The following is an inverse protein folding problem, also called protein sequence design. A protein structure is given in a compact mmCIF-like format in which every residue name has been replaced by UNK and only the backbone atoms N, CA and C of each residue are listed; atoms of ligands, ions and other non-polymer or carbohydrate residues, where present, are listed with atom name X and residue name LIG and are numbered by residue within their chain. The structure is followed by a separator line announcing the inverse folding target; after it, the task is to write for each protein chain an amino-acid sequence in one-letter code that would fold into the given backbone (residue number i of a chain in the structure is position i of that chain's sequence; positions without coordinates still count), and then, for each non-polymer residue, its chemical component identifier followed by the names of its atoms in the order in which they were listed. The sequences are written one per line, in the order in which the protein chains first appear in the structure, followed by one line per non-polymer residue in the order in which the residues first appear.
data_IF_602563259553
#
_entry.id   IF_602563259553
#
_cell.length_a   1.000
_cell.length_b   1.000
_cell.length_c   1.000
_cell.angle_alpha   90.00
_cell.angle_beta   90.00
_cell.angle_gamma   90.00
#
_symmetry.space_group_name_H-M   'P 1'
#
loop_
_entity.id
_entity.type
_entity.pdbx_description
1 polymer ?
#
# COMPACT_ATOMS: atom_id res chain seq x y z
N UNK A 1 13.79 -40.51 4.03
CA UNK A 1 13.93 -39.72 2.23
C UNK A 1 13.30 -38.37 3.25
N UNK A 2 13.53 -37.80 3.22
CA UNK A 2 13.04 -35.69 3.16
C UNK A 2 12.01 -35.39 2.81
N UNK A 3 10.67 -35.03 3.31
CA UNK A 3 9.71 -34.02 2.28
C UNK A 3 10.65 -32.73 1.22
N UNK A 4 11.40 -32.63 1.80
CA UNK A 4 12.54 -31.66 1.07
C UNK A 4 13.11 -31.94 0.02
N UNK A 5 13.55 -33.21 -0.11
CA UNK A 5 13.64 -33.90 -1.33
C UNK A 5 12.87 -34.62 -2.23
N UNK A 6 11.55 -34.44 -1.73
CA UNK A 6 10.53 -34.72 -2.70
C UNK A 6 9.95 -33.47 -3.19
N UNK A 7 10.22 -32.40 -2.88
CA UNK A 7 9.83 -31.01 -2.92
C UNK A 7 10.84 -30.80 -4.45
N UNK A 8 12.58 -30.89 -4.18
CA UNK A 8 13.12 -30.46 -4.77
C UNK A 8 12.95 -31.41 -6.55
N UNK A 9 12.89 -33.02 -6.36
CA UNK A 9 12.31 -33.42 -7.44
C UNK A 9 10.90 -33.04 -8.10
N UNK A 10 10.08 -32.49 -7.28
CA UNK A 10 8.80 -32.24 -8.67
C UNK A 10 8.83 -30.69 -8.98
N UNK A 11 9.68 -29.64 -8.01
CA UNK A 11 9.33 -28.65 -8.19
C UNK A 11 9.70 -28.14 -10.13
N UNK A 12 10.39 -28.54 -10.38
CA UNK A 12 11.40 -28.82 -12.00
C UNK A 12 10.16 -28.86 -12.84
N UNK A 13 9.22 -29.61 -12.67
CA UNK A 13 8.30 -30.41 -13.16
C UNK A 13 7.08 -29.11 -13.67
N UNK A 14 6.95 -27.92 -12.96
CA UNK A 14 5.58 -27.61 -12.37
C UNK A 14 6.43 -26.04 -13.32
N UNK A 15 7.11 -25.89 -13.37
CA UNK A 15 7.82 -24.80 -14.19
C UNK A 15 7.69 -25.03 -15.16
N UNK A 16 6.90 -24.32 -15.84
CA UNK A 16 6.59 -24.41 -17.73
C UNK A 16 6.93 -22.86 -17.93
N UNK A 17 7.93 -22.21 -17.96
CA UNK A 17 8.53 -21.29 -18.73
C UNK A 17 7.79 -20.50 -19.81
N UNK A 18 7.67 -19.29 -19.95
CA UNK A 18 6.91 -18.38 -20.28
C UNK A 18 7.32 -18.19 -21.58
N UNK A 19 6.41 -18.91 -22.90
CA UNK A 19 7.09 -18.74 -24.15
C UNK A 19 7.69 -17.74 -24.29
N UNK A 20 8.87 -17.95 -24.79
CA UNK A 20 9.64 -16.40 -25.27
C UNK A 20 9.23 -15.18 -26.08
N UNK A 21 8.44 -15.43 -26.88
CA UNK A 21 7.55 -14.47 -27.32
C UNK A 21 6.46 -13.88 -26.55
N UNK A 22 5.93 -14.40 -24.96
CA UNK A 22 5.63 -13.67 -23.95
C UNK A 22 6.30 -12.46 -23.30
N UNK A 23 7.47 -13.17 -23.31
CA UNK A 23 8.82 -12.03 -22.42
C UNK A 23 9.04 -11.17 -23.52
N UNK A 24 9.11 -11.50 -24.42
CA UNK A 24 9.63 -10.24 -25.78
C UNK A 24 8.69 -9.13 -25.64
N UNK A 25 7.15 -9.59 -25.83
CA UNK A 25 6.06 -9.18 -26.32
C UNK A 25 5.66 -8.27 -25.13
N UNK A 26 6.57 -8.43 -23.60
CA UNK A 26 5.91 -7.96 -22.04
C UNK A 26 6.95 -6.65 -22.27
N UNK A 27 8.20 -7.39 -22.29
CA UNK A 27 9.41 -6.30 -22.45
C UNK A 27 9.37 -5.50 -23.93
N UNK A 28 9.26 -5.51 -24.89
CA UNK A 28 8.54 -4.31 -25.91
C UNK A 28 7.11 -3.46 -25.71
N UNK A 29 6.09 -3.90 -24.93
CA UNK A 29 5.51 -3.17 -24.47
C UNK A 29 5.87 -2.24 -23.12
N UNK A 30 6.80 -2.60 -22.18
CA UNK A 30 7.54 -1.86 -21.44
C UNK A 30 8.25 -1.17 -22.02
N UNK A 31 9.01 -1.02 -22.92
CA UNK A 31 9.91 0.16 -23.70
C UNK A 31 9.11 0.79 -24.84
N UNK A 32 8.27 0.32 -25.12
CA UNK A 32 6.90 1.48 -26.01
C UNK A 32 6.40 1.95 -24.81
N UNK A 33 5.77 1.94 -23.75
CA UNK A 33 5.66 3.15 -22.85
C UNK A 33 6.54 4.16 -22.75
N UNK A 34 7.76 3.64 -22.45
CA UNK A 34 8.82 4.52 -21.95
C UNK A 34 9.65 5.75 -23.39
N UNK A 35 9.24 5.23 -24.67
CA UNK A 35 9.12 6.30 -25.44
C UNK A 35 8.21 7.30 -26.24
N UNK A 36 7.25 6.84 -25.58
CA UNK A 36 5.77 7.98 -25.54
C UNK A 36 6.10 8.80 -24.30
N UNK A 37 6.84 8.92 -23.70
CA UNK A 37 6.64 9.90 -22.53
C UNK A 37 7.91 10.30 -23.22
N UNK A 38 8.65 10.51 -23.47
CA UNK A 38 10.18 10.90 -24.01
C UNK A 38 9.58 11.85 -25.02
N UNK A 39 8.99 11.46 -26.21
CA UNK A 39 8.78 12.06 -27.16
C UNK A 39 7.89 13.48 -26.88
N UNK A 40 7.18 13.24 -25.52
CA UNK A 40 5.59 14.47 -25.08
C UNK A 40 6.77 15.26 -24.49
N UNK A 41 7.95 14.90 -23.98
CA UNK A 41 8.91 15.86 -22.90
C UNK A 41 9.53 16.46 -23.79
N UNK A 42 9.99 16.56 -25.18
CA UNK A 42 10.45 16.85 -26.27
C UNK A 42 9.99 17.93 -26.81
N UNK A 43 8.69 17.68 -27.27
CA UNK A 43 7.53 18.80 -28.00
C UNK A 43 7.24 20.13 -27.19
N UNK A 44 7.62 20.08 -25.73
CA UNK A 44 7.08 21.39 -25.19
C UNK A 44 8.43 22.07 -24.96
N UNK A 45 9.60 21.66 -25.02
CA UNK A 45 10.61 22.64 -25.07
C UNK A 45 11.23 23.39 -26.18
N UNK A 46 10.53 22.83 -27.52
CA UNK A 46 10.95 23.89 -28.50
C UNK A 46 10.18 24.74 -29.25
N UNK A 47 8.52 24.87 -28.01
CA UNK A 47 7.90 25.75 -28.51
C UNK A 47 8.23 26.79 -27.45
N UNK A 48 8.98 26.92 -26.77
CA UNK A 48 9.51 28.34 -25.95
C UNK A 48 10.82 28.62 -25.82
N UNK A 49 11.82 28.23 -26.38
CA UNK A 49 13.28 28.73 -27.18
C UNK A 49 13.15 29.57 -28.90
N UNK A 50 11.72 29.89 -29.02
CA UNK A 50 11.40 31.17 -30.05
C UNK A 50 11.97 32.26 -29.90
N UNK A 51 12.53 33.11 -29.25
CA UNK A 51 13.01 34.28 -28.94
C UNK A 51 14.58 34.01 -28.31
N UNK A 52 15.50 34.95 -29.17
CA UNK A 52 17.01 35.20 -29.25
C UNK A 52 17.45 35.74 -28.03
N UNK A 53 19.07 35.60 -27.95
CA UNK A 53 19.89 36.23 -27.63
C UNK A 53 21.24 35.20 -27.93
N UNK A 54 22.13 35.30 -28.84
CA UNK A 54 23.56 34.45 -28.98
C UNK A 54 24.01 34.92 -27.91
N UNK A 55 24.79 33.92 -27.20
CA UNK A 55 26.00 33.83 -26.45
C UNK A 55 26.84 32.77 -26.77
N UNK A 56 28.07 33.70 -26.57
CA UNK A 56 29.58 33.07 -26.99
C UNK A 56 29.81 31.28 -26.37
N UNK A 57 30.70 30.66 -26.95
CA UNK A 57 31.26 29.34 -26.05
C UNK A 57 32.65 29.81 -26.25
N UNK A 58 32.48 29.52 -24.97
CA UNK A 58 34.35 29.83 -23.78
C UNK A 58 34.19 28.62 -23.26
N UNK A 59 35.28 27.92 -23.75
CA UNK A 59 36.09 26.65 -23.49
C UNK A 59 36.76 27.01 -22.67
N UNK A 60 37.00 27.27 -21.00
CA UNK A 60 37.66 27.24 -20.59
C UNK A 60 37.16 26.13 -19.05
N UNK A 61 38.22 25.52 -18.46
CA UNK A 61 38.62 24.65 -17.08
C UNK A 61 38.14 23.33 -17.21
N UNK A 62 39.44 22.50 -17.47
CA UNK A 62 39.37 21.51 -16.51
C UNK A 62 39.66 21.62 -15.06
N UNK A 63 39.20 21.71 -14.27
CA UNK A 63 38.99 21.54 -12.77
C UNK A 63 39.83 20.30 -12.20
N UNK A 64 40.74 20.37 -10.95
CA UNK A 64 40.78 19.72 -10.73
C UNK A 64 40.26 18.16 -10.11
N UNK A 65 41.01 16.89 -10.26
CA UNK A 65 39.85 16.05 -9.83
C UNK A 65 39.85 15.65 -8.65
N UNK A 66 38.24 15.26 -8.02
CA UNK A 66 37.86 15.14 -6.48
C UNK A 66 38.58 14.37 -6.11
N UNK A 67 38.63 14.34 -4.28
CA UNK A 67 39.36 13.41 -3.50
C UNK A 67 38.46 12.35 -3.40
N UNK A 68 39.27 10.99 -3.63
CA UNK A 68 38.42 9.96 -3.52
C UNK A 68 37.60 10.03 -1.76
N UNK A 69 36.58 9.55 -1.63
CA UNK A 69 36.31 9.15 0.01
C UNK A 69 36.50 8.68 1.25
N UNK A 70 36.75 9.40 1.70
CA UNK A 70 37.60 8.69 3.33
C UNK A 70 36.53 7.38 3.61
N UNK A 71 36.41 6.55 3.81
CA UNK A 71 35.74 5.25 4.30
C UNK A 71 36.24 5.34 6.08
N UNK A 72 35.00 5.36 6.49
CA UNK A 72 34.92 5.62 7.99
C UNK A 72 34.96 3.92 8.56
N UNK A 73 36.34 3.83 9.59
CA UNK A 73 36.68 2.33 9.92
C UNK A 73 35.32 1.97 10.72
N UNK A 74 34.36 0.95 10.68
CA UNK A 74 33.67 0.54 11.60
C UNK A 74 34.23 -0.43 12.97
N UNK A 75 34.33 -0.07 14.12
CA UNK A 75 34.89 -1.24 14.99
C UNK A 75 33.94 -0.72 16.44
N UNK A 76 32.63 -1.55 16.32
CA UNK A 76 32.06 -1.58 17.72
C UNK A 76 31.48 -2.66 17.84
N UNK A 77 32.24 -3.76 18.15
CA UNK A 77 31.78 -4.95 19.17
C UNK A 77 31.15 -4.96 20.03
N UNK A 78 29.84 -5.24 19.92
CA UNK A 78 28.34 -4.97 21.08
C UNK A 78 28.60 -6.78 22.05
N UNK A 79 28.61 -6.96 23.02
CA UNK A 79 28.81 -8.15 23.89
C UNK A 79 26.87 -8.71 23.83
N UNK A 80 27.21 -10.31 23.89
CA UNK A 80 25.47 -10.53 23.76
C UNK A 80 25.26 -10.43 25.19
N UNK A 81 23.88 -9.61 24.96
CA UNK A 81 23.15 -9.29 26.28
C UNK A 81 22.33 -11.05 26.01
N UNK A 82 22.31 -11.80 27.43
CA UNK A 82 21.51 -13.13 27.79
C UNK A 82 20.39 -12.67 28.20
N UNK A 83 19.08 -12.76 27.21
CA UNK A 83 17.77 -12.52 27.89
C UNK A 83 17.70 -13.78 29.23
N UNK A 84 16.74 -13.03 29.73
CA UNK A 84 16.53 -13.54 31.32
C UNK A 84 15.29 -14.37 31.10
N UNK A 85 14.69 -15.45 31.73
CA UNK A 85 13.68 -16.41 31.90
C UNK A 85 12.47 -15.50 31.95
N UNK A 86 11.88 -15.08 31.28
CA UNK A 86 10.69 -13.84 32.29
C UNK A 86 9.22 -15.50 32.39
N UNK A 87 8.98 -15.31 33.62
CA UNK A 87 7.90 -16.48 34.75
C UNK A 87 7.03 -16.81 33.48
N UNK A 88 6.20 -18.08 33.95
CA UNK A 88 5.01 -18.80 33.78
C UNK A 88 3.50 -17.94 34.13
N UNK A 89 2.35 -17.78 33.16
CA UNK A 89 1.55 -17.42 33.69
C UNK A 89 0.50 -18.45 34.13
N UNK A 90 0.31 -18.57 35.25
CA UNK A 90 -0.74 -19.38 35.85
C UNK A 90 -1.92 -19.22 35.40
N UNK A 91 -3.12 -20.43 35.51
CA UNK A 91 -4.61 -20.01 34.82
C UNK A 91 -5.57 -20.04 36.02
N UNK A 92 -5.71 -19.24 35.76
CA UNK A 92 -6.96 -18.92 37.25
C UNK A 92 -8.19 -18.81 36.28
N UNK A 93 -9.15 -19.58 37.17
CA UNK A 93 -10.63 -20.39 36.56
C UNK A 93 -11.53 -18.97 36.84
N UNK A 94 -12.63 -18.90 35.82
CA UNK A 94 -13.19 -18.01 35.53
C UNK A 94 -14.79 -18.95 36.27
N UNK A 95 -15.18 -17.47 37.51
CA UNK A 95 -16.35 -17.65 38.58
C UNK A 95 -17.31 -16.64 37.71
N UNK A 96 -18.55 -17.29 37.40
CA UNK A 96 -20.02 -16.03 37.31
C UNK A 96 -20.36 -15.47 38.35
N UNK A 97 -20.47 -14.47 37.97
CA UNK A 97 -22.49 -13.72 38.13
C UNK A 97 -21.92 -12.30 38.36
N UNK A 98 -23.03 -11.49 37.81
CA UNK A 98 -23.92 -10.16 38.10
C UNK A 98 -24.26 -9.37 37.39
N UNK A 99 -25.57 -9.75 37.28
CA UNK A 99 -27.01 -8.98 36.37
C UNK A 99 -26.53 -7.39 37.19
N UNK A 100 -26.46 -6.17 36.51
CA UNK A 100 -27.47 -5.34 37.33
C UNK A 100 -28.88 -4.41 36.69
N UNK A 101 -30.09 -4.74 36.78
CA UNK A 101 -30.89 -3.78 36.38
C UNK A 101 -31.03 -2.70 37.11
N UNK A 102 -31.07 -1.63 36.11
CA UNK A 102 -30.67 -0.15 36.68
C UNK A 102 -31.83 0.66 35.92
N UNK A 103 -32.84 0.49 36.39
CA UNK A 103 -34.08 1.37 36.29
C UNK A 103 -33.71 3.21 36.83
N UNK A 104 -33.80 4.28 36.04
CA UNK A 104 -33.81 5.08 36.31
C UNK A 104 -34.81 6.28 35.41
N UNK A 105 -36.14 6.58 36.36
CA UNK A 105 -37.20 7.19 35.71
C UNK A 105 -36.35 8.71 35.76
N UNK A 106 -36.38 9.59 35.36
CA UNK A 106 -36.01 11.17 35.83
C UNK A 106 -37.12 12.16 35.02
N UNK A 107 -38.29 12.18 35.90
CA UNK A 107 -38.78 13.19 35.77
C UNK A 107 -38.58 14.53 35.57
N UNK A 108 -39.06 15.48 34.86
CA UNK A 108 -39.18 16.41 35.15
C UNK A 108 -38.13 17.60 34.70
N UNK A 109 -38.40 18.89 33.57
CA UNK A 109 -38.26 20.23 33.63
C UNK A 109 -39.25 20.78 32.91
N UNK A 110 -40.32 21.76 33.41
CA UNK A 110 -40.55 22.61 32.20
C UNK A 110 -40.56 23.70 32.00
N UNK A 111 -41.07 24.33 30.80
CA UNK A 111 -41.39 25.49 30.37
C UNK A 111 -40.08 26.28 30.27
N UNK A 112 -39.78 26.35 28.70
CA UNK A 112 -39.25 27.50 28.01
C UNK A 112 -39.42 27.97 26.47
N UNK A 113 -39.89 29.06 26.66
CA UNK A 113 -40.68 29.63 25.22
C UNK A 113 -40.27 29.68 23.90
N UNK A 114 -41.44 28.90 23.48
CA UNK A 114 -41.37 28.65 21.59
C UNK A 114 -41.39 29.90 20.94
N UNK A 115 -40.01 30.13 20.48
CA UNK A 115 -39.90 31.28 19.27
C UNK A 115 -40.42 30.42 17.87
N UNK A 116 -41.13 30.87 17.39
CA UNK A 116 -41.61 30.40 15.73
C UNK A 116 -40.27 30.50 14.67
N UNK A 117 -39.30 29.56 15.14
CA UNK A 117 -38.83 28.71 14.15
C UNK A 117 -39.46 28.56 12.42
N UNK A 118 -38.92 29.78 11.75
CA UNK A 118 -38.88 29.31 10.26
C UNK A 118 -38.94 27.61 9.84
N UNK A 119 -39.92 27.23 8.95
CA UNK A 119 -39.11 26.32 8.58
C UNK A 119 -38.05 25.93 7.98
N UNK A 120 -36.71 25.69 8.32
CA UNK A 120 -35.56 25.59 7.08
C UNK A 120 -35.62 24.05 6.27
N UNK A 121 -36.24 24.41 5.04
CA UNK A 121 -36.14 23.44 4.25
C UNK A 121 -34.67 22.99 4.04
N UNK A 122 -34.19 21.85 4.49
CA UNK A 122 -32.84 21.58 3.86
C UNK A 122 -32.98 20.64 3.22
N UNK A 123 -32.62 21.89 1.93
CA UNK A 123 -32.43 20.85 0.92
C UNK A 123 -31.10 19.95 1.07
N UNK A 124 -31.56 18.62 1.18
CA UNK A 124 -30.64 17.48 1.41
C UNK A 124 -30.43 17.44 -0.08
N UNK A 125 -29.24 17.87 -0.53
CA UNK A 125 -28.65 17.31 -2.16
C UNK A 125 -28.97 15.78 -1.86
N UNK A 126 -29.24 14.85 -2.95
CA UNK A 126 -29.21 13.20 -3.20
C UNK A 126 -27.42 13.34 -2.98
N UNK A 127 -27.46 11.72 -1.47
CA UNK A 127 -25.83 11.48 -2.04
C UNK A 127 -25.49 11.29 -3.24
N UNK A 128 -24.07 11.10 -3.89
CA UNK A 128 -23.40 10.56 -4.82
C UNK A 128 -23.70 9.02 -4.79
N UNK A 129 -23.72 8.99 -5.90
CA UNK A 129 -23.95 7.22 -6.37
C UNK A 129 -22.07 6.75 -6.33
N UNK A 130 -22.34 5.12 -5.77
CA UNK A 130 -21.25 4.47 -5.51
C UNK A 130 -20.63 4.52 -6.97
N UNK A 131 -19.06 4.54 -7.11
CA UNK A 131 -18.28 3.78 -8.31
C UNK A 131 -17.75 2.63 -8.22
N UNK A 132 -18.03 2.21 -9.35
CA UNK A 132 -17.16 0.87 -9.82
C UNK A 132 -15.71 0.89 -10.11
N UNK A 133 -15.15 0.22 -9.34
CA UNK A 133 -13.81 0.48 -9.00
C UNK A 133 -13.14 -0.41 -9.97
N UNK A 134 -13.54 -1.22 -10.66
CA UNK A 134 -12.92 -1.71 -11.77
C UNK A 134 -12.77 -1.13 -13.14
N UNK A 135 -13.63 0.52 -12.96
CA UNK A 135 -13.51 1.22 -13.82
C UNK A 135 -12.30 2.81 -13.67
N UNK A 136 -11.71 2.81 -12.64
CA UNK A 136 -11.06 3.71 -11.72
C UNK A 136 -10.05 3.73 -12.58
N UNK A 137 -9.35 4.41 -12.57
CA UNK A 137 -8.11 5.16 -13.17
C UNK A 137 -7.06 4.98 -11.66
N UNK A 138 -6.95 4.21 -11.32
CA UNK A 138 -6.44 4.29 -9.59
C UNK A 138 -4.88 5.31 -9.90
N UNK A 139 -4.17 5.10 -11.10
CA UNK A 139 -3.20 6.34 -11.28
C UNK A 139 -3.49 7.51 -11.42
N UNK A 140 -4.57 7.91 -11.84
CA UNK A 140 -4.94 9.40 -12.19
C UNK A 140 -6.15 9.83 -11.67
N UNK A 141 -6.54 9.54 -10.56
CA UNK A 141 -7.91 9.95 -9.45
C UNK A 141 -7.29 10.75 -8.04
N UNK A 142 -8.48 11.03 -7.70
CA UNK A 142 -8.26 11.30 -6.04
C UNK A 142 -8.52 10.38 -4.71
N UNK A 143 -7.84 10.51 -4.44
CA UNK A 143 -7.75 9.13 -3.01
C UNK A 143 -7.87 9.81 -1.36
N UNK A 144 -8.83 9.49 -1.49
CA UNK A 144 -8.78 9.52 0.59
C UNK A 144 -8.07 8.43 1.08
N UNK A 145 -6.82 9.24 1.64
CA UNK A 145 -6.01 8.54 2.53
C UNK A 145 -6.32 8.05 4.18
N UNK A 146 -6.55 7.04 4.60
CA UNK A 146 -6.53 7.48 6.16
C UNK A 146 -5.23 7.25 6.76
N UNK A 147 -5.26 7.80 7.86
CA UNK A 147 -3.83 8.22 9.17
C UNK A 147 -3.69 6.90 8.99
N UNK A 148 -2.07 6.74 8.87
CA UNK A 148 -1.40 5.89 9.61
C UNK A 148 -1.67 5.64 11.07
N UNK A 149 -1.81 4.13 11.61
CA UNK A 149 -1.54 4.24 12.91
C UNK A 149 -0.78 4.58 13.98
N UNK A 150 0.68 4.66 13.56
CA UNK A 150 2.16 4.21 14.05
C UNK A 150 3.34 4.91 13.25
N UNK A 151 2.90 6.30 13.26
CA UNK A 151 3.76 7.35 13.32
C UNK A 151 5.17 7.61 12.18
N UNK A 152 4.63 7.04 10.90
CA UNK A 152 5.44 7.69 9.70
C UNK A 152 4.68 8.64 8.64
N UNK A 153 5.61 9.31 7.91
CA UNK A 153 5.42 10.48 7.59
C UNK A 153 4.34 10.10 6.01
N UNK A 154 3.65 9.18 6.14
CA UNK A 154 2.56 9.12 5.36
C UNK A 154 1.66 10.08 5.07
N UNK A 155 1.29 10.62 4.14
CA UNK A 155 0.27 12.10 3.87
C UNK A 155 -0.78 11.44 3.90
N UNK A 156 -1.76 11.75 4.83
CA UNK A 156 -3.43 11.39 5.20
C UNK A 156 -4.18 12.33 4.19
N UNK A 157 -5.79 11.90 4.18
CA UNK A 157 -6.74 13.31 3.67
C UNK A 157 -6.76 12.93 1.97
N UNK A 158 -7.49 13.67 1.50
CA UNK A 158 -7.30 13.99 -0.20
C UNK A 158 -6.44 14.02 -0.65
N UNK A 159 -5.81 13.05 -1.82
CA UNK A 159 -4.70 13.37 -2.25
C UNK A 159 -4.77 13.00 -3.78
N UNK A 160 -4.66 14.19 -4.44
CA UNK A 160 -4.67 13.96 -6.30
C UNK A 160 -3.47 12.91 -6.87
N UNK A 161 -4.23 11.95 -7.37
CA UNK A 161 -2.51 11.06 -8.47
C UNK A 161 -2.56 11.33 -9.10
N UNK A 162 -1.12 11.73 -9.86
CA UNK A 162 -1.35 11.64 -11.28
C UNK A 162 -0.07 10.93 -11.37
N UNK A 163 -0.17 9.82 -12.99
CA UNK A 163 0.47 8.96 -13.25
C UNK A 163 1.31 8.23 -12.02
N UNK A 164 0.34 8.05 -11.18
CA UNK A 164 0.34 6.93 -10.10
C UNK A 164 1.23 7.82 -9.01
N UNK A 165 1.43 9.11 -8.94
CA UNK A 165 1.88 10.00 -7.85
C UNK A 165 1.37 10.99 -7.56
N UNK A 166 1.49 11.29 -6.25
CA UNK A 166 1.35 12.04 -5.49
C UNK A 166 1.83 13.49 -5.67
N UNK A 167 1.73 15.04 -5.08
CA UNK A 167 2.27 15.74 -4.94
C UNK A 167 3.35 16.04 -3.25
N UNK A 168 2.97 15.35 -2.33
CA UNK A 168 3.31 14.53 -1.10
C UNK A 168 4.25 13.25 -1.05
N UNK A 169 3.90 13.17 -2.61
CA UNK A 169 5.32 11.97 -2.28
C UNK A 169 5.03 10.35 -2.45
N UNK A 170 3.50 10.26 -2.33
CA UNK A 170 2.99 8.58 -2.09
C UNK A 170 2.77 8.57 -3.48
N UNK A 171 3.38 6.85 -4.02
CA UNK A 171 3.32 6.61 -5.06
C UNK A 171 2.23 5.42 -5.21
N UNK A 172 0.93 5.33 -6.10
CA UNK A 172 -0.05 4.38 -5.96
C UNK A 172 0.69 3.55 -7.61
N UNK A 173 0.35 2.04 -7.64
CA UNK A 173 0.47 1.67 -9.08
C UNK A 173 -0.79 0.47 -8.43
N UNK A 174 -1.02 0.23 -9.87
CA UNK A 174 -2.12 -1.06 -9.83
C UNK A 174 -1.61 -2.24 -8.86
N UNK A 175 -0.55 -2.59 -9.72
CA UNK A 175 -0.06 -3.70 -8.79
C UNK A 175 1.58 -3.56 -8.85
N UNK A 176 2.25 -4.56 -8.08
CA UNK A 176 3.82 -4.29 -7.44
C UNK A 176 4.88 -4.95 -8.30
N UNK A 177 4.01 -5.93 -9.29
CA UNK A 177 4.32 -6.60 -10.90
C UNK A 177 4.86 -5.92 -11.73
N UNK A 178 3.63 -5.04 -11.72
CA UNK A 178 2.94 -4.07 -13.30
C UNK A 178 2.00 -5.00 -13.82
N UNK A 179 0.72 -4.69 -13.71
CA UNK A 179 -0.22 -5.31 -13.88
C UNK A 179 -1.73 -4.41 -13.73
N UNK A 180 -2.77 -4.92 -13.69
CA UNK A 180 -3.74 -4.88 -13.08
C UNK A 180 -4.18 -4.81 -11.72
N UNK A 181 -5.06 -4.02 -11.13
CA UNK A 181 -5.52 -4.45 -9.56
C UNK A 181 -5.89 -5.31 -9.50
N UNK A 182 -6.05 -6.05 -8.35
CA UNK A 182 -6.66 -7.35 -7.91
C UNK A 182 -8.06 -7.20 -8.01
N UNK A 183 -9.17 -7.72 -7.55
CA UNK A 183 -10.36 -7.06 -7.61
C UNK A 183 -11.22 -8.31 -6.48
N UNK A 184 -12.29 -8.13 -5.70
CA UNK A 184 -13.15 -8.62 -5.05
C UNK A 184 -13.65 -8.06 -3.88
N UNK A 185 -14.59 -8.39 -3.83
CA UNK A 185 -15.63 -8.45 -2.24
C UNK A 185 -14.80 -8.30 -0.69
N UNK A 186 -14.24 -7.45 -0.37
CA UNK A 186 -13.50 -7.40 0.71
C UNK A 186 -14.08 -7.70 2.23
N UNK A 187 -14.97 -6.51 2.30
CA UNK A 187 -15.97 -6.03 3.53
C UNK A 187 -17.10 -6.81 3.79
N UNK A 188 -17.87 -7.70 2.55
CA UNK A 188 -18.86 -8.09 2.47
C UNK A 188 -20.03 -7.44 1.73
N UNK A 189 -20.20 -6.54 1.48
CA UNK A 189 -21.26 -5.45 1.21
C UNK A 189 -22.18 -5.57 -0.06
N UNK A 190 -21.10 -6.53 -1.15
CA UNK A 190 -21.47 -6.92 -2.65
C UNK A 190 -21.12 -6.53 -3.38
N UNK A 191 -20.66 -4.95 -3.04
CA UNK A 191 -19.33 -4.31 -4.42
C UNK A 191 -17.86 -5.10 -4.12
N UNK A 192 -17.12 -4.49 -5.25
CA UNK A 192 -15.75 -4.52 -5.67
C UNK A 192 -15.02 -3.69 -5.17
N UNK A 193 -14.25 -4.22 -3.85
CA UNK A 193 -13.09 -3.28 -3.89
C UNK A 193 -12.12 -3.48 -4.83
N UNK A 194 -10.80 -2.41 -5.15
CA UNK A 194 -8.91 -3.12 -5.97
C UNK A 194 -8.54 -2.96 -4.62
N UNK A 195 -7.54 -4.24 -4.58
CA UNK A 195 -6.33 -4.42 -4.43
C UNK A 195 -5.29 -3.27 -4.76
N UNK A 196 -4.04 -2.38 -4.12
CA UNK A 196 -3.31 -2.13 -5.26
C UNK A 196 -1.97 -1.76 -4.74
N UNK A 197 -1.11 -1.70 -5.07
CA UNK A 197 0.40 -1.08 -4.51
C UNK A 197 0.50 0.26 -4.55
N UNK A 198 0.90 0.48 -2.88
CA UNK A 198 1.40 1.96 -2.49
C UNK A 198 2.70 1.98 -1.73
N UNK A 199 3.31 3.18 -1.93
CA UNK A 199 3.97 3.48 -1.24
C UNK A 199 4.37 5.01 -0.97
N UNK A 200 5.04 4.92 0.97
CA UNK A 200 4.76 6.64 1.04
C UNK A 200 6.16 7.07 1.33
N UNK A 201 7.35 6.31 0.52
CA UNK A 201 8.68 6.87 0.36
C UNK A 201 8.46 6.97 -0.87
N UNK A 202 9.35 8.42 -1.02
CA UNK A 202 9.81 9.22 -2.22
C UNK A 202 11.42 8.72 -2.54
N UNK A 203 11.55 7.48 -2.54
CA UNK A 203 13.09 6.41 -2.71
C UNK A 203 12.84 6.03 -4.14
N UNK A 204 13.65 6.25 -5.43
CA UNK A 204 13.53 5.32 -6.21
C UNK A 204 14.40 4.28 -6.19
N UNK A 205 14.88 3.64 -5.04
CA UNK A 205 16.07 2.69 -4.82
C UNK A 205 15.33 1.65 -3.58
N UNK A 206 14.03 1.99 -2.86
CA UNK A 206 13.86 0.65 -1.97
C UNK A 206 12.80 0.01 -2.32
N UNK A 207 13.03 -0.63 -3.11
CA UNK A 207 12.80 -1.94 -4.09
C UNK A 207 11.16 -3.09 -3.31
N UNK A 208 11.04 -2.71 -1.42
CA UNK A 208 10.36 -2.89 -0.92
C UNK A 208 9.23 -1.94 0.01
N UNK A 209 9.85 -0.71 0.15
CA UNK A 209 9.48 0.44 0.85
C UNK A 209 8.01 0.16 0.90
N UNK A 210 7.28 -0.36 -0.01
CA UNK A 210 5.61 -0.46 -0.24
C UNK A 210 4.70 -1.08 0.42
N UNK A 211 3.65 -1.24 0.16
CA UNK A 211 2.48 -2.11 1.25
C UNK A 211 1.33 -2.27 0.30
N UNK A 212 0.59 -3.01 0.23
CA UNK A 212 -0.98 -2.98 -0.40
C UNK A 212 -1.95 -2.26 0.29
N UNK A 213 -2.38 -1.32 -0.43
CA UNK A 213 -3.63 -0.53 -0.12
C UNK A 213 -4.90 -1.19 -0.87
N UNK A 214 -6.07 -1.26 0.15
CA UNK A 214 -7.99 -1.77 -0.67
C UNK A 214 -8.43 0.08 -0.65
N UNK A 215 -8.68 -0.17 -1.87
CA UNK A 215 -9.52 0.87 -2.33
C UNK A 215 -11.15 0.37 -1.90
N UNK A 216 -11.83 1.59 -1.70
CA UNK A 216 -13.05 1.44 -2.13
C UNK A 216 -13.88 2.69 -2.73
N UNK A 217 -15.31 2.49 -3.52
CA UNK A 217 -15.86 3.34 -4.44
C UNK A 217 -17.40 3.74 -3.75
N UNK A 218 -17.25 3.95 -2.08
CA UNK A 218 -18.72 3.63 -2.27
C UNK A 218 -19.41 4.60 -1.86
N UNK A 219 -19.05 5.92 -1.61
CA UNK A 219 -19.22 7.26 -1.50
C UNK A 219 -19.31 8.43 -2.97
N UNK A 220 -19.10 7.39 -3.84
CA UNK A 220 -19.03 8.13 -5.10
C UNK A 220 -17.15 8.99 -5.44
N UNK A 221 -16.96 8.45 -4.38
CA UNK A 221 -15.51 8.75 -4.38
C UNK A 221 -14.35 7.88 -4.18
N UNK A 222 -13.02 7.73 -4.65
CA UNK A 222 -12.35 6.62 -3.88
C UNK A 222 -12.05 6.92 -3.07
N UNK A 223 -11.28 6.08 -2.18
CA UNK A 223 -10.90 5.84 -0.62
C UNK A 223 -10.61 4.64 -0.27
N UNK A 224 -9.62 5.07 0.13
CA UNK A 224 -8.48 4.10 0.77
C UNK A 224 -9.04 3.33 2.36
N UNK A 225 -9.92 1.96 2.24
CA UNK A 225 -10.04 1.42 3.26
C UNK A 225 -8.44 1.28 4.44
N UNK A 226 -7.70 1.04 3.94
CA UNK A 226 -6.64 0.93 4.46
C UNK A 226 -5.05 -0.03 4.49
N UNK A 227 -4.43 -0.05 4.72
CA UNK A 227 -3.32 -0.72 4.77
C UNK A 227 -3.20 -2.52 4.34
N UNK A 228 -2.76 -2.98 3.79
CA UNK A 228 -2.67 -4.52 3.79
C UNK A 228 -1.37 -5.46 3.68
N UNK A 229 -1.08 -6.22 4.70
CA UNK A 229 0.37 -6.87 4.44
C UNK A 229 1.43 -6.20 5.24
N UNK A 230 2.33 -6.27 5.45
CA UNK A 230 3.44 -6.11 5.84
C UNK A 230 4.10 -5.29 5.38
N UNK A 231 4.69 -4.20 5.66
CA UNK A 231 5.70 -3.04 4.95
C UNK A 231 7.20 -4.32 4.97
N UNK A 232 7.69 -3.19 3.81
CA UNK A 232 9.47 -3.90 3.61
C UNK A 232 9.40 -5.45 3.19
N UNK A 233 8.17 -5.91 2.13
CA UNK A 233 8.28 -7.52 1.49
C UNK A 233 7.85 -7.33 0.31
N UNK A 234 8.86 -8.28 -0.41
CA UNK A 234 8.45 -8.40 -1.74
C UNK A 234 7.07 -8.92 -2.37
N UNK A 235 6.02 -8.43 -3.14
CA UNK A 235 4.54 -9.09 -3.01
C UNK A 235 5.16 -9.61 -4.31
N UNK A 236 5.03 -11.03 -4.23
CA UNK A 236 4.91 -11.77 -5.33
C UNK A 236 3.47 -12.28 -5.77
N UNK A 237 2.23 -12.38 -4.71
CA UNK A 237 1.09 -12.70 -5.61
C UNK A 237 0.18 -11.92 -4.58
N UNK A 238 -1.24 -11.89 -5.52
CA UNK A 238 -2.28 -11.12 -4.45
C UNK A 238 -3.44 -11.62 -4.96
N UNK A 239 -4.85 -12.74 -3.94
CA UNK A 239 -5.79 -12.47 -4.15
C UNK A 239 -6.99 -12.26 -3.40
N UNK A 240 -7.89 -11.88 -3.99
CA UNK A 240 -9.38 -11.56 -3.08
C UNK A 240 -10.77 -12.61 -3.20
N UNK A 241 -10.45 -12.84 -2.22
CA UNK A 241 -11.78 -14.11 -2.33
C UNK A 241 -12.40 -14.74 -0.77
N UNK A 242 -13.77 -14.25 -0.71
CA UNK A 242 -14.58 -14.26 0.45
C UNK A 242 -14.56 -13.29 1.28
N UNK A 243 -13.98 -12.35 0.91
CA UNK A 243 -13.53 -11.23 1.92
C UNK A 243 -12.42 -11.08 2.69
N UNK A 244 -11.37 -11.78 1.88
CA UNK A 244 -10.16 -12.07 2.57
C UNK A 244 -9.11 -11.48 1.58
N UNK A 245 -7.73 -10.88 1.97
CA UNK A 245 -6.74 -10.45 0.60
C UNK A 245 -5.99 -11.53 1.27
N UNK A 246 -5.34 -12.73 0.47
CA UNK A 246 -4.09 -13.42 0.55
C UNK A 246 -2.97 -12.86 -0.56
N UNK A 247 -2.15 -13.09 0.21
CA UNK A 247 -0.92 -12.57 -0.10
C UNK A 247 0.24 -13.27 0.06
N UNK A 248 0.98 -13.44 -1.19
CA UNK A 248 2.13 -14.32 -0.85
C UNK A 248 3.26 -13.14 -0.95
N UNK A 249 4.28 -13.66 -0.25
CA UNK A 249 5.24 -12.41 0.25
C UNK A 249 6.77 -13.00 0.51
N UNK A 250 7.87 -12.54 -0.05
CA UNK A 250 9.03 -12.74 -0.07
C UNK A 250 9.69 -11.89 0.93
N UNK A 251 10.69 -12.21 1.91
CA UNK A 251 11.57 -11.15 3.06
C UNK A 251 12.63 -11.25 1.64
N UNK A 252 13.07 -9.33 1.86
CA UNK A 252 14.13 -8.99 0.66
C UNK A 252 15.33 -9.74 1.32
N UNK A 253 16.00 -9.89 0.15
CA UNK A 253 16.96 -10.90 0.32
C UNK A 253 17.21 -12.47 0.59
N UNK A 254 15.78 -13.04 0.77
CA UNK A 254 15.69 -14.41 0.77
C UNK A 254 14.70 -15.20 -0.09
N UNK A 255 15.07 -16.25 -0.30
CA UNK A 255 14.21 -16.95 -1.42
C UNK A 255 12.68 -17.49 -0.42
N UNK A 256 12.54 -17.33 0.26
CA UNK A 256 11.68 -18.07 1.42
C UNK A 256 10.32 -17.16 1.43
N UNK A 257 9.39 -17.70 0.58
CA UNK A 257 8.11 -17.38 0.16
C UNK A 257 7.05 -17.75 1.55
N UNK A 258 6.11 -16.68 1.64
CA UNK A 258 5.11 -17.28 3.35
C UNK A 258 3.33 -16.40 2.59
N UNK A 259 2.71 -17.38 2.87
CA UNK A 259 1.73 -17.38 2.23
C UNK A 259 0.66 -16.46 3.51
N UNK A 260 0.08 -15.47 3.26
CA UNK A 260 -0.67 -14.59 4.64
C UNK A 260 -1.68 -14.28 4.04
N UNK A 261 -3.07 -14.45 4.82
CA UNK A 261 -4.21 -13.63 4.93
C UNK A 261 -5.09 -12.81 5.72
N UNK A 262 -5.23 -11.96 5.01
CA UNK A 262 -5.83 -10.81 5.67
C UNK A 262 -7.42 -10.26 5.61
N UNK A 263 -8.17 -9.86 6.74
CA UNK A 263 -9.41 -9.44 6.92
C UNK A 263 -9.57 -8.10 7.19
N UNK A 264 -10.14 -7.48 6.62
CA UNK A 264 -10.92 -6.21 7.09
C UNK A 264 -11.69 -6.51 8.71
N UNK A 265 -11.72 -6.00 9.23
CA UNK A 265 -12.52 -6.17 10.74
C UNK A 265 -13.38 -4.60 10.82
N UNK A 266 -12.93 -3.85 10.04
CA UNK A 266 -14.66 -2.74 10.15
C UNK A 266 -13.64 -1.24 10.19
N UNK A 267 -12.21 -1.38 10.73
CA UNK A 267 -11.30 -0.26 10.82
C UNK A 267 -10.01 -0.85 10.62
N UNK A 268 -9.38 -1.47 10.47
CA UNK A 268 -8.09 -1.90 9.60
C UNK A 268 -8.34 -3.52 8.98
N UNK A 269 -7.37 -3.66 8.14
CA UNK A 269 -6.43 -4.71 8.26
C UNK A 269 -6.08 -5.79 8.82
N UNK A 270 -6.62 -6.85 9.58
CA UNK A 270 -5.52 -8.13 10.67
C UNK A 270 -5.25 -9.08 9.85
N UNK A 271 -4.22 -9.78 10.20
CA UNK A 271 -3.41 -10.55 9.50
C UNK A 271 -4.53 -12.01 10.46
N UNK A 272 -5.09 -12.54 9.60
CA UNK A 272 -5.88 -14.15 10.25
C UNK A 272 -5.27 -15.45 9.98
N UNK A 273 -4.74 -15.14 9.11
CA UNK A 273 -3.93 -17.23 9.22
C UNK A 273 -2.36 -16.22 8.48
N UNK A 274 -1.34 -17.58 8.44
CA UNK A 274 -0.38 -17.41 8.07
C UNK A 274 1.04 -17.11 9.10
N UNK A 275 2.13 -17.52 9.17
CA UNK A 275 3.40 -16.90 9.84
C UNK A 275 3.11 -15.23 9.70
N UNK A 276 3.42 -14.84 10.83
CA UNK A 276 3.63 -13.18 10.95
C UNK A 276 5.27 -13.36 10.83
N UNK A 277 5.82 -13.69 11.03
CA UNK A 277 7.44 -13.99 10.82
C UNK A 277 8.36 -14.61 9.91
N UNK A 278 9.31 -14.53 8.89
CA UNK A 278 9.98 -15.20 8.25
C UNK A 278 11.06 -15.74 9.53
N UNK A 279 11.26 -17.50 9.17
CA UNK A 279 12.45 -18.18 9.53
C UNK A 279 13.50 -17.50 9.72
N UNK A 280 14.28 -17.75 10.97
CA UNK A 280 15.49 -17.38 11.29
C UNK A 280 16.58 -18.12 9.60
N UNK A 281 17.26 -17.31 8.93
CA UNK A 281 17.96 -17.80 8.56
C UNK A 281 19.15 -18.56 8.97
N UNK A 282 19.70 -19.98 8.29
CA UNK A 282 20.35 -20.76 8.84
C UNK A 282 21.78 -20.57 8.61
#
# INVERSE_FOLDING_TARGET
MSNFDSYRESAHESFKPLPPDVIVARARAATRRRVVVVAAAAAVVIAVAGVGVGLRLRSDGLGPAPNPPVMPSPSVTLAPVTPSPSASPNPGSPSPSGSPSGSSSGSGQPGGSESPDAPRSSSTSPAPAPLSMRKVDVENTTIRFPARHDDDDCPAGELEVVDGQTGSGVSVHPSYLGGAPTYGDIDGDGRVEAVVWGSCTSGPGDDASGQLLALNGRTGKVAAMGWVGPVGQVINDVTVSGGRVVVTVTQKYYDVQQERTYRWNGSRFVQSDGPTAFPSPS
#
